data_IF_986442038246
#
_entry.id   IF_986442038246
#
_cell.length_a   1.000
_cell.length_b   1.000
_cell.length_c   1.000
_cell.angle_alpha   90.00
_cell.angle_beta   90.00
_cell.angle_gamma   90.00
#
_symmetry.space_group_name_H-M   'P 1'
#
loop_
_entity.id
_entity.type
_entity.pdbx_description
1 polymer ?
#
# COMPACT_ATOMS: atom_id res chain seq x y z
N UNK A 1 -2.07 4.44 -4.40
CA UNK A 1 -2.71 3.97 -5.29
C UNK A 1 -2.47 2.29 -5.30
N UNK A 2 -1.02 2.01 -4.68
CA UNK A 2 -0.94 0.25 -4.73
C UNK A 2 -1.84 -0.61 -4.01
N UNK A 3 -2.42 0.10 -3.02
CA UNK A 3 -3.54 -0.77 -1.90
C UNK A 3 -4.45 -1.31 -2.61
N UNK A 4 -5.31 -0.62 -3.14
CA UNK A 4 -6.53 -0.86 -4.09
C UNK A 4 -6.20 -2.14 -5.04
N UNK A 5 -5.00 -2.05 -5.90
CA UNK A 5 -4.46 -3.18 -6.67
C UNK A 5 -3.74 -4.37 -5.96
N UNK A 6 -3.43 -4.32 -5.16
CA UNK A 6 -2.97 -5.78 -4.33
C UNK A 6 -4.21 -6.31 -3.64
N UNK A 7 -5.25 -5.78 -3.26
CA UNK A 7 -5.99 -6.03 -2.21
C UNK A 7 -7.31 -6.85 -3.76
N UNK A 8 -7.29 -6.05 -4.82
CA UNK A 8 -8.00 -6.45 -6.29
C UNK A 8 -7.32 -7.67 -6.41
N UNK A 9 -6.23 -7.82 -6.37
CA UNK A 9 -5.28 -9.45 -6.78
C UNK A 9 -5.58 -10.66 -5.81
N UNK A 10 -5.63 -10.31 -4.25
CA UNK A 10 -5.74 -11.04 -3.40
C UNK A 10 -7.27 -11.60 -3.56
N UNK A 11 -8.08 -10.58 -3.66
CA UNK A 11 -9.80 -11.09 -4.04
C UNK A 11 -10.13 -11.97 -5.11
N UNK A 12 -9.40 -11.83 -6.26
CA UNK A 12 -9.46 -12.63 -7.67
C UNK A 12 -8.67 -13.56 -7.28
N UNK A 13 -7.80 -13.91 -6.52
CA UNK A 13 -6.90 -15.24 -6.54
C UNK A 13 -8.03 -15.78 -5.27
N UNK A 14 -8.55 -15.48 -4.45
CA UNK A 14 -9.49 -15.91 -3.58
C UNK A 14 -10.95 -16.33 -4.39
N UNK A 15 -11.69 -15.83 -5.64
CA UNK A 15 -12.59 -16.32 -6.24
C UNK A 15 -11.91 -17.49 -6.90
N UNK A 16 -10.66 -17.39 -7.37
CA UNK A 16 -10.84 -18.16 -8.42
C UNK A 16 -10.49 -19.98 -7.05
N UNK A 17 -9.60 -19.46 -6.20
CA UNK A 17 -9.77 -20.84 -5.48
C UNK A 17 -11.22 -21.34 -4.96
N UNK A 18 -11.82 -20.08 -4.23
CA UNK A 18 -13.13 -20.93 -4.10
C UNK A 18 -14.08 -21.61 -5.46
N UNK A 19 -13.91 -21.05 -6.50
CA UNK A 19 -14.26 -21.66 -7.46
C UNK A 19 -13.63 -22.76 -7.88
N UNK A 20 -12.57 -23.04 -8.02
CA UNK A 20 -11.69 -24.32 -8.48
C UNK A 20 -11.93 -25.58 -6.68
N UNK A 21 -11.46 -24.62 -5.94
CA UNK A 21 -11.67 -25.81 -4.74
C UNK A 21 -13.05 -25.72 -4.56
N UNK A 22 -13.83 -25.28 -4.54
CA UNK A 22 -15.41 -25.58 -3.80
C UNK A 22 -15.74 -26.96 -5.34
N UNK A 23 -15.57 -26.57 -6.74
CA UNK A 23 -16.02 -28.06 -7.25
C UNK A 23 -15.15 -29.16 -7.09
N UNK A 24 -13.82 -29.07 -6.81
CA UNK A 24 -12.96 -30.41 -6.23
C UNK A 24 -13.60 -30.87 -4.54
N UNK A 25 -13.85 -30.04 -3.79
CA UNK A 25 -14.57 -30.08 -2.71
C UNK A 25 -15.78 -31.53 -2.52
N UNK A 26 -16.31 -30.58 -3.66
CA UNK A 26 -18.13 -31.14 -4.24
C UNK A 26 -17.58 -32.41 -4.92
N UNK A 27 -16.51 -33.18 -5.60
CA UNK A 27 -15.78 -33.69 -6.34
C UNK A 27 -15.18 -35.10 -5.34
N UNK A 28 -14.98 -34.45 -4.12
CA UNK A 28 -14.69 -35.18 -2.94
C UNK A 28 -12.74 -35.24 -2.88
N UNK A 29 -12.37 -34.54 -4.31
CA UNK A 29 -10.72 -34.81 -4.19
C UNK A 29 -9.96 -33.73 -3.35
N UNK A 30 -10.91 -33.13 -2.41
CA UNK A 30 -10.92 -31.83 -2.06
C UNK A 30 -10.89 -31.71 -0.46
N UNK A 31 -10.75 -31.71 1.01
CA UNK A 31 -11.23 -31.28 2.09
C UNK A 31 -11.72 -30.18 2.69
N UNK A 32 -12.84 -29.72 2.57
CA UNK A 32 -13.22 -28.37 3.02
C UNK A 32 -12.06 -27.69 4.05
N UNK A 33 -11.45 -28.37 5.00
CA UNK A 33 -10.52 -27.97 5.24
C UNK A 33 -9.36 -27.39 4.75
N UNK A 34 -8.54 -28.40 3.83
CA UNK A 34 -8.02 -28.24 2.96
C UNK A 34 -8.00 -26.43 2.01
N UNK A 35 -9.15 -26.57 1.76
CA UNK A 35 -10.02 -25.17 0.65
C UNK A 35 -9.42 -23.71 2.15
N UNK A 36 -9.90 -24.10 3.40
CA UNK A 36 -10.02 -23.03 4.01
C UNK A 36 -8.09 -22.80 4.31
N UNK A 37 -7.23 -23.60 4.39
CA UNK A 37 -5.83 -23.64 4.39
C UNK A 37 -5.69 -22.73 3.00
N UNK A 38 -6.20 -23.03 1.50
CA UNK A 38 -5.51 -22.61 0.77
C UNK A 38 -6.25 -21.01 0.61
N UNK A 39 -7.34 -20.45 1.41
CA UNK A 39 -7.72 -19.29 1.53
C UNK A 39 -6.84 -18.50 2.62
N UNK A 40 -6.27 -19.03 3.76
CA UNK A 40 -5.31 -18.29 4.62
C UNK A 40 -3.76 -18.47 4.33
N UNK A 41 -3.75 -19.35 2.91
CA UNK A 41 -2.21 -18.99 2.82
C UNK A 41 -2.26 -17.46 1.46
N UNK A 42 -3.59 -17.44 1.10
CA UNK A 42 -3.58 -16.04 0.42
C UNK A 42 -3.25 -14.86 0.90
N UNK A 43 -4.13 -14.90 2.03
CA UNK A 43 -4.23 -13.93 3.09
C UNK A 43 -2.41 -14.07 3.55
N UNK A 44 -1.81 -15.11 3.81
CA UNK A 44 -0.37 -14.68 4.34
C UNK A 44 0.39 -14.32 3.47
N UNK A 45 0.18 -14.84 2.54
CA UNK A 45 1.12 -14.01 0.84
C UNK A 45 1.04 -13.05 0.61
N UNK A 46 -0.22 -12.50 0.53
CA UNK A 46 -0.39 -10.68 0.42
C UNK A 46 -0.13 -10.10 1.85
N UNK A 47 -0.14 -10.40 2.79
CA UNK A 47 0.05 -9.58 4.27
C UNK A 47 1.40 -8.69 4.00
N UNK A 48 2.48 -9.40 3.74
CA UNK A 48 4.05 -9.29 3.44
C UNK A 48 3.89 -7.84 2.30
N UNK A 49 3.50 -8.14 1.31
CA UNK A 49 3.04 -7.62 0.64
C UNK A 49 2.53 -6.11 0.23
N UNK A 50 1.18 -5.88 1.42
CA UNK A 50 0.49 -4.99 1.44
C UNK A 50 1.50 -3.88 2.69
N UNK A 51 2.12 -4.68 3.85
CA UNK A 51 3.30 -4.11 4.49
C UNK A 51 4.03 -3.36 3.86
N UNK A 52 5.35 -3.96 2.67
CA UNK A 52 6.01 -3.34 1.79
C UNK A 52 4.96 -1.97 1.02
N UNK A 53 4.10 -2.03 0.84
CA UNK A 53 3.27 -1.22 0.35
C UNK A 53 3.44 0.02 0.78
N UNK A 54 2.89 -0.31 2.12
CA UNK A 54 2.29 1.10 3.07
C UNK A 54 3.99 1.89 3.44
N UNK A 55 5.08 0.81 3.01
CA UNK A 55 7.16 1.69 3.30
C UNK A 55 7.04 2.85 2.04
N UNK A 56 6.60 1.97 0.88
CA UNK A 56 7.17 3.05 0.13
C UNK A 56 5.79 4.01 0.09
N UNK A 57 4.61 4.00 0.26
CA UNK A 57 4.13 5.19 0.46
C UNK A 57 4.40 6.45 1.48
N UNK A 58 4.94 5.68 2.47
CA UNK A 58 5.74 7.06 3.57
C UNK A 58 7.04 7.24 3.12
N UNK A 59 7.86 6.56 2.32
CA UNK A 59 8.91 7.18 1.61
C UNK A 59 8.62 8.06 0.55
N UNK A 60 7.57 8.01 -0.51
CA UNK A 60 7.20 8.69 -1.17
C UNK A 60 7.12 10.09 -0.65
N UNK A 61 6.14 10.02 0.64
CA UNK A 61 5.31 11.36 1.00
C UNK A 61 6.85 11.72 2.04
N UNK A 62 7.31 11.04 2.74
CA UNK A 62 9.09 11.69 2.94
C UNK A 62 9.55 12.42 2.39
N UNK A 63 9.92 12.30 0.65
CA UNK A 63 11.05 12.95 -0.21
C UNK A 63 10.31 13.78 -0.68
N UNK A 64 8.76 13.86 -0.88
CA UNK A 64 8.16 15.08 -1.24
C UNK A 64 8.17 16.17 0.05
N UNK A 65 7.71 16.05 1.28
CA UNK A 65 8.34 16.75 2.28
C UNK A 65 9.48 17.43 2.16
N UNK A 66 10.51 16.94 2.04
CA UNK A 66 11.92 17.11 2.06
C UNK A 66 12.30 18.00 0.33
N UNK A 67 11.51 17.83 -0.48
CA UNK A 67 11.43 19.12 -1.29
C UNK A 67 11.13 20.34 -0.97
N UNK A 68 9.71 20.48 -0.03
CA UNK A 68 9.62 21.23 0.34
C UNK A 68 9.91 22.29 1.42
N UNK A 69 10.53 21.41 2.04
CA UNK A 69 11.55 21.93 3.09
C UNK A 69 12.78 22.45 2.39
N UNK A 70 13.32 22.04 1.65
CA UNK A 70 14.25 22.14 0.67
C UNK A 70 13.61 23.54 -0.24
N UNK A 71 12.60 23.80 -0.85
CA UNK A 71 12.09 25.23 -1.48
C UNK A 71 12.38 26.08 -0.45
N UNK A 72 11.53 26.12 0.50
CA UNK A 72 11.55 26.81 1.92
C UNK A 72 12.77 27.32 2.48
N UNK A 73 13.85 26.49 2.64
CA UNK A 73 15.07 27.21 2.82
C UNK A 73 15.83 27.80 1.96
N UNK A 74 15.36 27.82 0.22
CA UNK A 74 16.00 28.61 -0.62
C UNK A 74 15.09 29.69 -1.02
N UNK A 75 13.88 29.74 0.19
CA UNK A 75 13.33 31.04 -0.38
C UNK A 75 13.83 32.25 -0.12
N UNK A 76 14.01 33.13 -0.80
CA UNK A 76 14.60 34.67 -0.72
C UNK A 76 13.99 35.20 0.53
N UNK A 77 14.51 35.81 1.59
CA UNK A 77 13.64 36.40 2.84
C UNK A 77 12.66 37.38 1.77
N UNK A 78 11.30 37.65 2.28
CA UNK A 78 10.01 38.19 1.63
C UNK A 78 9.93 39.47 2.30
N UNK A 79 11.12 39.76 3.61
CA UNK A 79 10.60 41.29 3.85
C UNK A 79 12.24 42.17 3.01
N UNK A 80 11.35 42.97 2.71
CA UNK A 80 12.69 44.23 2.16
C UNK A 80 13.62 44.34 3.42
N UNK A 81 14.64 44.50 3.46
CA UNK A 81 15.79 45.23 4.93
C UNK A 81 14.94 46.17 4.67
N UNK A 82 14.22 47.13 5.20
CA UNK A 82 14.10 48.76 5.93
C UNK A 82 15.16 49.46 6.11
N UNK A 83 15.54 50.47 5.23
CA UNK A 83 17.11 50.83 5.28
C UNK A 83 16.89 52.24 6.04
N UNK A 84 15.74 52.03 7.48
CA UNK A 84 15.82 53.12 8.61
C UNK A 84 14.68 53.08 9.27
N UNK A 85 14.68 52.41 10.41
CA UNK A 85 13.79 52.78 11.52
C UNK A 85 13.35 54.18 11.24
N UNK A 86 12.37 54.41 11.16
CA UNK A 86 11.01 55.99 11.61
C UNK A 86 10.81 55.76 12.95
N UNK A 87 11.36 56.85 13.41
CA UNK A 87 11.41 57.61 14.30
C UNK A 87 10.21 58.04 14.95
#
# INVERSE_FOLDING_TARGET
>A
VYFPFVQFLASSAAVAVLVVGGIRVDNGTLTAGALVAYLLYIDLFFAPVQQLSQVFDGYQQASVSLGRIQELLREPASTEEVPEPLD
#
